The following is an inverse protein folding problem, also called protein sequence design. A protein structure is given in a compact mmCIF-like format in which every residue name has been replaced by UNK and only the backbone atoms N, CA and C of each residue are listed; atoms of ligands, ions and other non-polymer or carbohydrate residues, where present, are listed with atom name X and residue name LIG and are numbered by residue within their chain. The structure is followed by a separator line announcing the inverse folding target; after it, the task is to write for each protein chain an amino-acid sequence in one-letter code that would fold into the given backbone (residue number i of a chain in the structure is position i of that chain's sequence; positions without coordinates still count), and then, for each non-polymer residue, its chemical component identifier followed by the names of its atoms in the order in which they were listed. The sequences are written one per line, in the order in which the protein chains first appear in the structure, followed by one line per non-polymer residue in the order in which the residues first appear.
data_IF_479971073488
#
_entry.id   IF_479971073488
#
_cell.length_a   1.000
_cell.length_b   1.000
_cell.length_c   1.000
_cell.angle_alpha   90.00
_cell.angle_beta   90.00
_cell.angle_gamma   90.00
#
_symmetry.space_group_name_H-M   'P 1'
#
loop_
_entity.id
_entity.type
_entity.pdbx_description
1 polymer ?
#
# COMPACT_ATOMS: atom_id res chain seq x y z
N UNK A 1 22.10 -13.52 8.62
CA UNK A 1 21.02 -13.29 7.54
C UNK A 1 20.62 -11.81 6.57
N UNK A 2 20.39 -11.65 5.57
CA UNK A 2 20.12 -10.94 4.62
C UNK A 2 18.90 -10.06 4.91
N UNK A 3 18.91 -8.65 5.88
CA UNK A 3 17.38 -7.81 6.27
C UNK A 3 16.95 -7.89 4.47
N UNK A 4 15.43 -7.51 4.56
CA UNK A 4 14.41 -7.41 3.82
C UNK A 4 14.68 -7.88 2.57
N UNK A 5 15.04 -9.49 2.71
CA UNK A 5 15.28 -10.77 1.98
C UNK A 5 14.39 -11.57 1.54
N UNK A 6 13.02 -10.98 2.81
CA UNK A 6 11.92 -12.41 2.74
C UNK A 6 10.37 -11.38 2.29
N UNK A 7 10.42 -10.85 1.84
CA UNK A 7 9.11 -10.52 1.17
C UNK A 7 8.28 -11.19 0.41
N UNK A 8 7.19 -11.30 0.09
CA UNK A 8 6.38 -12.14 -0.15
C UNK A 8 6.19 -13.51 0.56
N UNK A 9 6.60 -14.20 1.34
CA UNK A 9 6.46 -14.90 2.05
C UNK A 9 5.24 -15.22 3.03
N UNK A 10 4.35 -14.34 2.82
CA UNK A 10 2.67 -15.25 3.57
C UNK A 10 1.59 -14.55 2.06
N UNK A 11 0.69 -15.74 1.68
CA UNK A 11 -0.16 -14.95 1.00
C UNK A 11 -1.33 -14.78 1.70
N UNK A 12 -2.12 -15.01 2.63
CA UNK A 12 -3.09 -15.01 3.28
C UNK A 12 -3.06 -14.12 5.02
N UNK A 13 -3.80 -13.35 5.07
CA UNK A 13 -3.79 -12.90 6.95
C UNK A 13 -3.68 -13.97 7.95
N UNK A 14 -2.56 -14.40 8.98
CA UNK A 14 -2.27 -15.26 9.64
C UNK A 14 -3.36 -15.62 10.59
N UNK A 15 -3.95 -14.28 11.16
CA UNK A 15 -5.06 -14.27 11.97
C UNK A 15 -6.16 -13.51 11.16
N UNK A 16 -7.00 -13.94 10.30
CA UNK A 16 -7.92 -13.10 9.55
C UNK A 16 -9.05 -12.44 10.85
N UNK A 17 -9.35 -10.67 10.05
CA UNK A 17 -9.55 -10.09 11.29
C UNK A 17 -11.33 -9.71 10.48
N UNK A 18 -11.17 -9.79 9.02
CA UNK A 18 -12.63 -9.56 8.56
C UNK A 18 -12.55 -10.29 7.37
N UNK A 19 -13.81 -11.61 8.51
CA UNK A 19 -14.18 -13.16 7.61
C UNK A 19 -15.44 -12.45 6.70
N UNK A 20 -15.65 -13.06 5.67
CA UNK A 20 -14.94 -13.66 4.61
C UNK A 20 -13.72 -12.67 4.09
N UNK A 21 -13.59 -11.45 3.91
CA UNK A 21 -12.65 -10.65 3.23
C UNK A 21 -11.41 -10.16 3.81
N UNK A 22 -10.63 -11.08 4.44
CA UNK A 22 -9.61 -10.92 5.29
C UNK A 22 -8.47 -10.60 4.27
N UNK A 23 -7.13 -10.69 4.49
CA UNK A 23 -6.29 -9.70 3.92
C UNK A 23 -5.83 -10.94 2.65
N UNK A 24 -5.75 -11.18 1.45
CA UNK A 24 -4.89 -11.63 0.74
C UNK A 24 -4.42 -10.92 -0.40
N UNK A 25 -3.15 -11.96 -0.80
CA UNK A 25 -2.13 -11.70 -1.58
C UNK A 25 -1.14 -10.42 -1.18
N UNK A 26 -0.22 -9.60 -2.74
CA UNK A 26 1.15 -8.99 -2.25
C UNK A 26 0.51 -7.55 -1.46
N UNK A 27 -0.80 -7.07 -1.62
CA UNK A 27 -0.87 -5.96 -0.83
C UNK A 27 -2.20 -6.09 0.37
N UNK A 28 -2.17 -7.54 0.86
CA UNK A 28 -2.94 -8.12 1.36
C UNK A 28 -4.37 -7.13 1.55
N UNK A 29 -5.36 -7.48 0.20
CA UNK A 29 -6.35 -6.91 -0.03
C UNK A 29 -7.65 -7.06 1.82
N UNK A 30 -7.98 -6.23 2.27
CA UNK A 30 -9.14 -6.19 2.55
C UNK A 30 -10.49 -5.78 2.54
N UNK A 31 -11.56 -6.21 3.65
CA UNK A 31 -12.40 -5.30 4.00
C UNK A 31 -13.56 -5.79 2.30
N UNK A 32 -14.81 -6.34 2.63
CA UNK A 32 -15.61 -6.06 1.38
C UNK A 32 -16.31 -5.39 0.40
N UNK A 33 -15.44 -4.04 0.17
CA UNK A 33 -15.58 -3.12 -0.20
C UNK A 33 -14.37 -3.08 -1.19
N UNK A 34 -13.48 -3.05 -1.00
CA UNK A 34 -12.13 -3.26 -1.57
C UNK A 34 -11.60 -4.61 -2.73
N UNK A 35 -12.70 -5.86 -2.24
CA UNK A 35 -12.81 -6.25 -2.92
C UNK A 35 -14.10 -6.44 -4.42
N UNK A 36 -15.02 -5.79 -3.65
CA UNK A 36 -15.76 -5.44 -4.73
C UNK A 36 -15.70 -4.26 -5.83
N UNK A 37 -14.77 -3.46 -5.48
CA UNK A 37 -13.74 -2.26 -6.46
C UNK A 37 -13.15 -2.99 -6.81
N UNK A 38 -12.31 -3.60 -6.33
CA UNK A 38 -11.00 -4.75 -7.32
C UNK A 38 -11.63 -5.54 -7.98
N UNK A 39 -13.00 -6.57 -7.99
CA UNK A 39 -13.72 -7.09 -8.71
C UNK A 39 -14.14 -6.79 -9.98
N UNK A 40 -14.94 -5.25 -10.10
CA UNK A 40 -15.79 -4.45 -11.22
C UNK A 40 -14.58 -4.32 -11.74
N UNK A 41 -13.30 -3.58 -11.48
CA UNK A 41 -12.35 -3.26 -12.04
C UNK A 41 -11.87 -4.11 -12.94
N UNK A 42 -11.69 -5.52 -12.60
CA UNK A 42 -10.78 -6.24 -13.42
C UNK A 42 -11.67 -7.36 -13.63
N UNK A 43 -12.83 -7.37 -14.02
CA UNK A 43 -14.23 -7.94 -14.53
C UNK A 43 -13.89 -9.66 -13.94
N UNK A 44 -14.01 -9.74 -12.22
CA UNK A 44 -13.81 -10.49 -11.58
C UNK A 44 -15.21 -10.74 -10.16
N UNK A 45 -15.47 -12.07 -10.07
CA UNK A 45 -16.98 -11.88 -9.08
C UNK A 45 -15.56 -11.77 -7.52
N UNK A 46 -15.24 -11.09 -7.29
CA UNK A 46 -14.45 -11.28 -5.84
C UNK A 46 -15.03 -11.14 -4.99
N UNK A 47 -16.38 -10.82 -4.70
CA UNK A 47 -17.21 -10.97 -3.57
C UNK A 47 -17.54 -12.54 -3.26
N UNK A 48 -18.28 -13.14 -4.28
CA UNK A 48 -18.65 -14.34 -3.93
C UNK A 48 -17.31 -15.44 -3.96
N UNK A 49 -16.02 -14.86 -4.60
CA UNK A 49 -14.98 -15.85 -4.72
C UNK A 49 -13.69 -15.06 -4.55
N UNK A 50 -13.67 -14.59 -2.92
CA UNK A 50 -12.39 -13.79 -2.62
C UNK A 50 -11.20 -14.69 -2.81
N UNK A 51 -11.62 -15.75 -2.33
CA UNK A 51 -10.47 -16.39 -2.43
C UNK A 51 -9.62 -17.05 -3.64
N UNK A 52 -9.89 -16.25 -4.55
CA UNK A 52 -8.82 -16.40 -5.96
C UNK A 52 -7.88 -15.17 -5.61
N UNK A 53 -7.92 -14.56 -5.16
CA UNK A 53 -7.03 -13.45 -4.75
C UNK A 53 -5.29 -13.89 -4.07
N UNK A 54 -5.91 -15.41 -3.42
CA UNK A 54 -5.39 -16.04 -2.30
C UNK A 54 -4.80 -17.24 -3.56
N UNK A 55 -5.55 -18.15 -4.55
CA UNK A 55 -5.49 -19.18 -5.26
C UNK A 55 -5.09 -18.83 -7.04
N UNK A 56 -4.92 -17.72 -7.03
CA UNK A 56 -4.61 -17.60 -8.19
C UNK A 56 -4.02 -16.49 -8.11
N UNK A 57 -2.58 -16.71 -8.61
CA UNK A 57 -1.32 -15.61 -8.52
C UNK A 57 -1.46 -14.71 -9.54
N UNK A 58 -2.25 -14.64 -10.78
CA UNK A 58 -2.69 -13.81 -11.94
C UNK A 58 -3.32 -12.52 -11.11
N UNK A 59 -4.41 -13.23 -10.76
CA UNK A 59 -5.55 -12.64 -9.67
C UNK A 59 -4.66 -11.44 -8.69
N UNK A 60 -3.98 -12.23 -7.77
CA UNK A 60 -3.62 -12.11 -6.24
C UNK A 60 -2.44 -10.97 -7.00
N UNK A 61 -1.64 -10.91 -8.41
CA UNK A 61 -0.69 -9.67 -8.65
C UNK A 61 -1.73 -8.29 -9.15
N UNK A 62 -3.15 -8.93 -10.20
CA UNK A 62 -3.71 -8.25 -10.55
C UNK A 62 -4.65 -7.06 -9.66
N UNK A 63 -5.21 -8.02 -8.35
CA UNK A 63 -5.53 -6.73 -7.24
C UNK A 63 -4.20 -6.21 -6.45
N UNK A 64 -3.11 -6.38 -6.53
CA UNK A 64 -2.54 -5.61 -5.59
C UNK A 64 -1.86 -4.06 -6.93
N UNK A 65 -1.76 -4.48 -8.03
CA UNK A 65 -0.96 -3.67 -8.68
C UNK A 65 -2.91 -2.47 -9.22
N UNK A 66 -4.00 -3.17 -8.96
CA UNK A 66 -5.33 -2.13 -9.19
C UNK A 66 -5.19 -1.48 -7.94
N UNK A 67 -5.14 -1.76 -6.76
CA UNK A 67 -4.66 -0.89 -5.69
C UNK A 67 -4.06 0.23 -5.78
N UNK A 68 -2.36 -0.08 -6.35
CA UNK A 68 -1.42 0.45 -6.34
C UNK A 68 -1.73 1.61 -7.90
N UNK A 69 -2.55 1.42 -8.89
CA UNK A 69 -3.19 2.51 -9.71
C UNK A 69 -4.03 3.14 -9.55
N UNK A 70 -5.39 2.65 -8.50
CA UNK A 70 -6.79 3.64 -8.28
C UNK A 70 -6.65 4.31 -7.48
N UNK A 71 -6.70 5.56 -7.89
CA UNK A 71 -6.86 6.96 -6.57
C UNK A 71 -8.33 6.22 -5.81
N UNK A 72 -8.42 6.91 -4.35
CA UNK A 72 -9.68 6.36 -3.89
C UNK A 72 -9.76 7.87 -2.85
N UNK A 73 -10.97 8.67 -3.68
CA UNK A 73 -10.56 9.92 -2.69
C UNK A 73 -10.90 9.89 -1.25
N UNK A 74 -10.23 10.85 -0.65
CA UNK A 74 -9.64 11.70 -0.91
C UNK A 74 -8.11 11.41 -1.09
N UNK A 75 -7.97 10.23 -1.17
CA UNK A 75 -6.58 9.25 -1.34
C UNK A 75 -6.22 9.66 -3.04
N UNK A 76 -4.59 10.33 -3.46
CA UNK A 76 -4.58 9.60 -4.90
C UNK A 76 -4.25 8.29 -4.78
N UNK A 77 -3.67 8.08 -6.34
CA UNK A 77 -3.34 6.55 -6.22
C UNK A 77 -1.42 6.64 -5.99
N UNK A 78 -0.92 5.68 -5.71
CA UNK A 78 0.55 5.49 -4.86
C UNK A 78 1.40 5.42 -6.52
N UNK A 79 0.39 5.16 -7.58
CA UNK A 79 1.28 5.29 -9.00
C UNK A 79 1.61 6.91 -9.25
N UNK A 80 0.44 7.77 -9.16
CA UNK A 80 -0.04 8.95 -9.43
C UNK A 80 2.01 9.91 -8.72
N UNK A 81 1.55 9.48 -7.46
CA UNK A 81 3.04 10.06 -5.97
C UNK A 81 3.86 9.44 -6.46
N UNK A 82 4.11 8.28 -6.91
CA UNK A 82 5.43 7.82 -7.22
C UNK A 82 6.03 8.55 -8.44
N UNK A 83 5.43 8.33 -9.34
CA UNK A 83 5.78 8.96 -10.76
C UNK A 83 5.50 10.63 -10.85
N UNK A 84 5.48 11.74 -9.61
CA UNK A 84 5.11 13.00 -9.72
C UNK A 84 4.35 13.65 -10.68
N UNK A 85 3.19 12.67 -10.95
CA UNK A 85 1.93 13.46 -11.63
C UNK A 85 0.90 14.00 -10.60
N UNK A 86 1.19 13.38 -9.04
CA UNK A 86 0.23 13.91 -7.73
C UNK A 86 0.59 15.26 -7.77
N UNK A 87 0.20 16.62 -7.49
CA UNK A 87 0.66 17.61 -6.83
C UNK A 87 -0.74 17.78 -5.95
N UNK A 88 0.14 17.72 -4.49
CA UNK A 88 -0.22 18.06 -3.05
C UNK A 88 -1.23 18.95 -3.48
N UNK A 89 -2.14 19.02 -2.98
CA UNK A 89 -3.18 20.27 -2.22
C UNK A 89 -2.63 21.03 -0.98
N UNK A 90 -3.34 22.20 -1.02
CA UNK A 90 -2.87 23.05 0.36
C UNK A 90 -3.02 22.32 1.16
N UNK A 91 -4.13 21.35 1.86
CA UNK A 91 -4.62 20.86 2.60
C UNK A 91 -3.57 19.80 2.79
N UNK A 92 -2.94 18.87 2.03
CA UNK A 92 -1.85 18.31 1.82
C UNK A 92 -0.97 18.66 2.53
N UNK A 93 -0.15 20.18 1.60
CA UNK A 93 0.90 20.41 2.50
C UNK A 93 1.00 20.97 3.63
N UNK A 94 -0.28 21.57 4.73
CA UNK A 94 -0.35 21.89 5.54
C UNK A 94 -0.43 20.43 6.96
N UNK A 95 -0.64 19.24 5.92
CA UNK A 95 -0.97 17.95 7.03
C UNK A 95 0.59 17.28 6.18
N UNK A 96 1.55 18.30 6.25
CA UNK A 96 2.44 17.53 6.27
C UNK A 96 2.60 15.98 4.87
N UNK A 97 1.68 16.06 4.03
CA UNK A 97 1.83 15.17 2.89
C UNK A 97 2.33 15.85 1.52
N UNK A 98 3.59 15.01 0.95
CA UNK A 98 4.44 15.46 0.10
C UNK A 98 5.19 14.49 -0.80
N UNK A 99 5.10 14.52 -2.28
CA UNK A 99 6.04 13.41 -2.72
C UNK A 99 6.59 12.59 -2.50
N UNK A 100 6.55 11.25 -2.28
CA UNK A 100 7.54 10.11 -1.72
C UNK A 100 7.18 8.94 -1.77
N UNK A 101 7.99 8.09 -1.06
CA UNK A 101 7.35 6.78 -0.70
C UNK A 101 6.65 6.36 1.00
N UNK A 102 7.04 7.43 1.54
CA UNK A 102 6.20 7.56 2.86
C UNK A 102 4.61 8.18 2.63
N UNK A 103 4.42 8.97 1.38
CA UNK A 103 3.40 9.14 1.09
C UNK A 103 2.47 7.47 0.31
N UNK A 104 3.23 6.69 -0.02
CA UNK A 104 2.62 5.29 -0.81
C UNK A 104 2.69 4.50 0.53
N UNK A 105 3.24 4.92 1.44
CA UNK A 105 3.09 4.12 3.08
C UNK A 105 1.36 4.52 3.23
N UNK A 106 1.20 6.06 3.82
CA UNK A 106 0.16 7.00 4.18
C UNK A 106 -0.94 6.70 3.36
N UNK A 107 -1.42 6.34 2.25
CA UNK A 107 -2.24 5.75 1.34
C UNK A 107 -2.86 4.31 2.09
N UNK A 108 -1.80 3.44 1.80
CA UNK A 108 -1.79 2.10 1.99
C UNK A 108 -2.29 1.72 3.56
N UNK A 109 -1.99 2.35 4.60
CA UNK A 109 -1.57 1.67 6.45
C UNK A 109 -1.51 3.09 6.81
N UNK A 110 -1.87 4.15 6.47
CA UNK A 110 -1.42 5.71 7.44
C UNK A 110 -2.49 5.99 8.46
N UNK A 111 -3.24 5.81 8.90
CA UNK A 111 -3.90 5.17 10.91
C UNK A 111 -3.09 4.72 11.57
N UNK A 112 -2.55 3.54 11.13
CA UNK A 112 -1.67 2.93 12.36
C UNK A 112 -0.23 3.40 12.32
N UNK A 113 0.10 3.81 10.74
CA UNK A 113 1.79 3.80 10.21
C UNK A 113 2.50 5.38 10.37
N UNK A 114 1.66 6.45 9.96
CA UNK A 114 1.85 7.68 9.65
C UNK A 114 1.75 8.70 11.01
N UNK A 115 1.69 9.80 10.97
CA UNK A 115 1.87 10.63 12.33
C UNK A 115 2.27 10.76 13.55
N UNK A 116 2.79 9.45 13.39
CA UNK A 116 3.75 9.21 15.15
C UNK A 116 5.13 9.71 15.15
N UNK A 117 4.76 9.97 16.47
CA UNK A 117 6.33 10.76 16.94
C UNK A 117 7.51 10.30 15.93
N UNK A 118 7.43 9.01 16.17
CA UNK A 118 8.62 8.44 15.51
C UNK A 118 8.50 7.56 14.37
N UNK A 119 8.73 6.89 13.45
CA UNK A 119 8.55 5.69 12.61
C UNK A 119 8.29 4.53 13.22
N UNK A 120 6.83 3.92 13.05
CA UNK A 120 6.54 3.12 13.57
C UNK A 120 7.17 1.95 12.50
N UNK A 121 7.33 0.40 13.21
CA UNK A 121 8.28 -1.01 12.66
C UNK A 121 7.56 -0.99 11.61
N UNK A 122 6.48 -1.32 11.36
CA UNK A 122 5.94 -1.30 9.97
C UNK A 122 6.75 -0.47 8.80
N UNK A 123 6.82 0.70 8.94
CA UNK A 123 7.29 1.90 8.17
C UNK A 123 8.71 1.66 8.14
N UNK A 124 9.36 1.43 9.32
CA UNK A 124 10.74 1.02 8.78
C UNK A 124 10.82 -0.04 8.19
N UNK A 125 10.08 -0.94 8.35
CA UNK A 125 10.43 -1.98 7.40
C UNK A 125 10.08 -2.16 5.85
N UNK A 126 8.85 -1.14 5.21
CA UNK A 126 8.45 -0.54 4.18
C UNK A 126 9.41 -0.11 3.37
N UNK A 127 10.34 1.25 4.62
CA UNK A 127 11.34 1.79 3.87
C UNK A 127 12.55 1.14 3.48
N UNK A 128 12.93 0.26 4.26
CA UNK A 128 14.03 -1.06 4.42
C UNK A 128 13.82 -2.02 3.31
N UNK A 129 13.01 -2.36 2.68
CA UNK A 129 12.32 -3.13 1.37
C UNK A 129 12.80 -2.25 0.63
N UNK A 130 12.23 -0.99 0.29
CA UNK A 130 12.42 -0.09 -0.77
C UNK A 130 13.95 0.37 -1.09
N UNK A 131 14.45 0.47 -0.31
CA UNK A 131 16.35 0.86 -0.04
C UNK A 131 16.54 -0.26 -0.58
N UNK A 132 16.40 -1.23 -0.35
CA UNK A 132 17.41 -2.54 -0.81
C UNK A 132 16.84 -2.99 -2.22
N UNK A 133 15.37 -2.66 -2.86
CA UNK A 133 15.32 -2.84 -4.00
C UNK A 133 15.86 -1.57 -5.09
N UNK A 134 15.93 -0.81 -4.54
CA UNK A 134 16.85 0.90 -5.40
C UNK A 134 18.15 0.58 -5.10
N UNK A 135 18.55 -0.23 -4.28
CA UNK A 135 19.90 -0.41 -3.97
C UNK A 135 20.41 -1.46 -5.34
N UNK A 136 19.72 -2.60 -5.54
CA UNK A 136 19.29 -3.62 -6.46
C UNK A 136 19.12 -2.98 -7.88
N UNK A 137 18.63 -2.11 -8.28
CA UNK A 137 18.33 -1.46 -9.39
C UNK A 137 19.54 -0.34 -9.64
N UNK A 138 19.94 0.23 -8.88
CA UNK A 138 20.78 1.18 -8.83
C UNK A 138 20.40 2.34 -9.14
N UNK A 139 19.12 2.55 -8.25
CA UNK A 139 18.72 4.18 -8.56
C UNK A 139 18.66 4.70 -7.44
N UNK A 140 18.60 5.87 -6.87
CA UNK A 140 18.33 6.52 -5.46
C UNK A 140 17.06 6.13 -5.03
N UNK A 141 16.80 6.19 -3.80
CA UNK A 141 15.41 5.75 -3.22
C UNK A 141 14.18 7.36 -3.30
N UNK A 142 15.34 8.87 -3.20
CA UNK A 142 14.31 9.44 -3.20
C UNK A 142 14.05 10.36 -1.91
N UNK A 143 13.44 11.59 -1.74
CA UNK A 143 13.27 12.32 -0.80
C UNK A 143 11.79 11.60 -0.11
N UNK A 144 11.43 11.91 1.38
CA UNK A 144 10.26 11.94 1.97
C UNK A 144 10.13 10.43 1.88
N UNK A 145 10.50 9.17 2.64
CA UNK A 145 10.52 7.92 2.53
C UNK A 145 10.14 7.81 3.58
N UNK A 146 9.99 8.63 4.93
CA UNK A 146 8.92 7.79 5.93
C UNK A 146 7.63 8.78 5.67
N UNK A 147 6.77 8.42 7.44
CA UNK A 147 5.48 8.67 6.93
C UNK A 147 5.29 9.32 8.52
N UNK A 148 6.36 9.85 9.10
CA UNK A 148 5.92 10.10 10.58
C UNK A 148 5.57 11.22 10.65
N UNK A 149 5.77 12.31 9.87
CA UNK A 149 5.43 14.00 9.94
C UNK A 149 4.22 13.99 8.77
N UNK A 150 3.48 12.91 8.37
CA UNK A 150 2.27 13.29 7.56
C UNK A 150 1.28 12.61 8.27
N UNK A 151 0.28 13.44 8.58
CA UNK A 151 -1.29 13.00 8.85
C UNK A 151 -1.98 12.10 8.25
N UNK A 152 -2.49 11.30 8.17
CA UNK A 152 -3.01 10.38 7.64
C UNK A 152 -4.70 10.75 7.28
N UNK A 153 -4.84 10.32 6.02
CA UNK A 153 -6.27 10.70 5.11
C UNK A 153 -7.09 10.28 6.13
N UNK A 154 -8.39 10.74 6.15
CA UNK A 154 -9.57 10.20 7.01
C UNK A 154 -9.49 11.27 8.88
N UNK A 155 -8.67 11.27 9.55
CA UNK A 155 -8.15 12.63 10.16
C UNK A 155 -9.41 13.42 10.63
#
# INVERSE_FOLDING_TARGET
MVPFAWGYCLVKEVKPTDPPYYGRGPIQLTHMYNYQQAGDALNLDLVNNPDLVSSDPVVAFRTAIWFWMTAQSPKPSCHAVITNQWTPSDDDRSLGRVPGYGMATNIINGKLECGKVNPTDGDNDRVGFYKRYCDMLQIGPGENLDCSNQMYYGN
#
